data_IF_341613883826
#
_entry.id   IF_341613883826
#
_cell.length_a   1.000
_cell.length_b   1.000
_cell.length_c   1.000
_cell.angle_alpha   90.00
_cell.angle_beta   90.00
_cell.angle_gamma   90.00
#
_symmetry.space_group_name_H-M   'P 1'
#
loop_
_entity.id
_entity.type
_entity.pdbx_description
1 polymer ?
#
# COMPACT_ATOMS: atom_id res chain seq x y z
N UNK A 1 -7.98 3.41 -26.05
CA UNK A 1 -7.33 3.20 -24.90
C UNK A 1 -8.68 3.13 -23.48
N UNK A 2 -8.26 2.39 -22.19
CA UNK A 2 -9.21 2.06 -21.45
C UNK A 2 -8.35 1.98 -19.90
N UNK A 3 -9.26 3.16 -19.38
CA UNK A 3 -8.54 3.02 -17.83
C UNK A 3 -9.22 3.09 -17.32
N UNK A 4 -9.61 2.57 -16.01
CA UNK A 4 -10.44 2.48 -14.77
C UNK A 4 -10.07 2.94 -13.49
N UNK A 5 -10.52 3.54 -12.65
CA UNK A 5 -10.04 4.07 -11.06
C UNK A 5 -11.86 4.13 -10.19
N UNK A 6 -11.18 3.14 -9.41
CA UNK A 6 -12.66 3.38 -7.92
C UNK A 6 -12.35 4.52 -7.34
N UNK A 7 -12.63 5.73 -7.19
CA UNK A 7 -12.73 6.75 -6.64
C UNK A 7 -12.60 6.62 -5.00
N UNK A 8 -11.53 7.42 -4.40
CA UNK A 8 -11.51 6.48 -2.89
C UNK A 8 -12.55 6.62 -2.13
N UNK A 9 -14.12 6.00 -1.35
CA UNK A 9 -14.95 6.20 -1.13
C UNK A 9 -16.35 6.26 -1.49
N UNK A 10 -15.98 6.70 -3.16
CA UNK A 10 -16.74 6.47 -3.64
C UNK A 10 -17.19 5.30 -5.00
N UNK A 11 -17.16 6.03 -6.19
CA UNK A 11 -17.46 5.16 -7.11
C UNK A 11 -16.82 4.68 -8.45
N UNK A 12 -16.72 3.69 -9.13
CA UNK A 12 -16.03 3.61 -10.38
C UNK A 12 -16.10 4.04 -11.60
N UNK A 13 -15.03 4.95 -11.67
CA UNK A 13 -15.20 5.98 -13.04
C UNK A 13 -14.35 4.79 -14.38
N UNK A 14 -14.90 4.83 -15.32
CA UNK A 14 -14.12 4.13 -16.46
C UNK A 14 -13.95 4.99 -18.03
N UNK A 15 -12.63 5.01 -18.41
CA UNK A 15 -12.62 6.01 -19.49
C UNK A 15 -11.97 5.44 -20.73
N UNK A 16 -12.74 5.60 -21.95
CA UNK A 16 -12.54 4.74 -23.00
C UNK A 16 -11.76 6.03 -23.85
N UNK A 17 -10.87 6.15 -24.86
CA UNK A 17 -10.60 6.83 -25.68
C UNK A 17 -9.41 6.62 -26.74
N UNK A 18 -8.86 7.99 -27.52
CA UNK A 18 -7.65 7.12 -28.62
C UNK A 18 -6.83 8.54 -28.14
N UNK A 19 -5.60 8.55 -29.55
CA UNK A 19 -4.74 9.54 -29.07
C UNK A 19 -4.49 9.51 -30.28
N UNK A 20 -4.70 10.75 -30.73
CA UNK A 20 -4.19 11.27 -32.27
C UNK A 20 -3.73 12.70 -32.39
N UNK A 21 -2.31 12.58 -33.22
CA UNK A 21 -2.05 13.96 -33.27
C UNK A 21 -1.37 14.75 -31.87
N UNK A 22 -1.28 13.47 -30.91
CA UNK A 22 -1.20 13.83 -29.41
C UNK A 22 -2.69 14.47 -28.67
N UNK A 23 -3.15 14.72 -29.28
CA UNK A 23 -4.40 15.12 -28.49
C UNK A 23 -5.57 14.12 -27.99
N UNK A 24 -5.89 13.74 -27.02
CA UNK A 24 -6.77 12.95 -26.80
C UNK A 24 -8.91 13.26 -27.61
N UNK A 25 -9.05 11.72 -28.06
CA UNK A 25 -10.31 11.34 -29.15
C UNK A 25 -11.10 10.53 -28.97
N UNK A 26 -12.53 10.89 -29.19
CA UNK A 26 -13.31 9.99 -28.64
C UNK A 26 -13.68 9.42 -27.45
N UNK A 27 -13.29 10.70 -26.59
CA UNK A 27 -13.49 10.45 -25.34
C UNK A 27 -14.61 9.92 -24.82
N UNK A 28 -14.87 8.78 -23.70
CA UNK A 28 -15.99 8.56 -23.00
C UNK A 28 -16.12 8.19 -21.67
N UNK A 29 -16.91 8.88 -20.76
CA UNK A 29 -17.24 8.59 -19.18
C UNK A 29 -17.90 7.83 -18.72
N UNK A 30 -17.81 6.58 -18.63
CA UNK A 30 -18.41 5.82 -18.04
C UNK A 30 -18.37 5.51 -16.45
N UNK A 31 -19.54 4.75 -15.65
CA UNK A 31 -19.53 3.95 -14.33
C UNK A 31 -20.74 3.75 -13.75
N UNK A 32 -20.28 4.15 -12.30
CA UNK A 32 -21.32 2.94 -11.47
C UNK A 32 -21.71 4.54 -10.30
N UNK A 33 -21.45 5.61 -10.87
CA UNK A 33 -22.02 7.01 -9.92
C UNK A 33 -23.03 7.65 -10.42
N UNK A 34 -23.69 8.50 -9.61
CA UNK A 34 -24.47 9.32 -10.31
C UNK A 34 -24.62 11.22 -10.53
N UNK A 35 -24.57 11.58 -11.49
CA UNK A 35 -24.62 13.23 -12.15
C UNK A 35 -26.01 13.61 -12.21
N UNK A 36 -26.01 14.75 -11.23
CA UNK A 36 -27.67 15.68 -11.67
C UNK A 36 -26.96 16.91 -12.22
N UNK A 37 -27.21 17.24 -13.29
CA UNK A 37 -27.82 16.42 -14.29
C UNK A 37 -27.70 15.84 -15.16
N UNK A 38 -28.09 14.40 -15.17
CA UNK A 38 -27.23 13.37 -15.99
C UNK A 38 -26.76 13.91 -16.98
N UNK A 39 -26.99 14.67 -17.84
CA UNK A 39 -26.31 15.10 -19.07
C UNK A 39 -24.98 15.90 -19.25
N UNK A 40 -24.53 16.58 -17.73
CA UNK A 40 -23.61 17.06 -17.33
C UNK A 40 -21.98 15.77 -17.44
N UNK A 41 -22.48 14.49 -17.57
CA UNK A 41 -21.75 13.52 -18.59
C UNK A 41 -20.88 13.97 -20.09
N UNK A 42 -22.04 14.37 -20.51
CA UNK A 42 -21.72 15.11 -22.19
C UNK A 42 -20.36 16.37 -22.35
N UNK A 43 -21.24 16.69 -20.80
CA UNK A 43 -19.94 18.15 -20.64
C UNK A 43 -18.60 17.61 -20.33
N UNK A 44 -18.34 16.42 -19.88
CA UNK A 44 -17.52 15.80 -19.19
C UNK A 44 -16.32 15.45 -20.45
N UNK A 45 -17.02 14.85 -21.17
CA UNK A 45 -16.60 14.09 -22.33
C UNK A 45 -16.12 15.27 -23.37
N UNK A 46 -16.92 16.24 -23.52
CA UNK A 46 -16.20 17.40 -24.47
C UNK A 46 -15.34 18.00 -23.83
N UNK A 47 -15.28 18.30 -22.48
CA UNK A 47 -14.30 19.10 -21.66
C UNK A 47 -12.97 18.17 -22.09
N UNK A 48 -13.00 17.14 -22.38
CA UNK A 48 -11.32 15.82 -22.01
C UNK A 48 -11.23 15.95 -23.86
N UNK A 49 -12.89 15.57 -24.75
CA UNK A 49 -11.75 15.71 -26.35
C UNK A 49 -10.88 17.02 -26.65
N UNK A 50 -10.04 16.36 -27.48
CA UNK A 50 -9.22 17.64 -27.78
C UNK A 50 -7.67 17.88 -27.28
N UNK A 51 -7.81 16.95 -25.92
CA UNK A 51 -6.81 18.08 -24.53
C UNK A 51 -5.49 17.14 -24.98
N UNK A 52 -4.42 18.14 -24.82
CA UNK A 52 -3.22 17.23 -25.04
C UNK A 52 -2.88 16.36 -24.32
N UNK A 53 -2.64 14.96 -25.04
CA UNK A 53 -2.19 13.66 -24.41
C UNK A 53 -1.09 13.60 -22.91
N UNK A 54 -0.63 14.72 -23.04
CA UNK A 54 0.50 15.38 -21.64
C UNK A 54 0.09 15.52 -20.70
N UNK A 55 -1.45 16.23 -20.80
CA UNK A 55 -1.78 17.11 -19.84
C UNK A 55 -1.95 16.20 -18.31
N UNK A 56 -1.42 16.85 -17.23
CA UNK A 56 -1.39 15.66 -16.00
C UNK A 56 -2.72 15.84 -15.37
N UNK A 57 -2.74 14.90 -14.26
CA UNK A 57 -4.03 14.89 -13.67
C UNK A 57 -5.33 16.20 -13.38
N UNK A 58 -4.31 17.21 -12.51
CA UNK A 58 -4.84 18.38 -12.03
C UNK A 58 -5.19 19.28 -13.03
N UNK A 59 -4.17 19.17 -14.61
CA UNK A 59 -4.88 20.45 -15.61
C UNK A 59 -6.42 19.44 -16.36
N UNK A 60 -6.18 18.00 -16.35
CA UNK A 60 -7.64 17.52 -16.65
C UNK A 60 -8.59 17.35 -15.96
N UNK A 61 -8.43 17.94 -14.35
CA UNK A 61 -9.23 18.03 -13.37
C UNK A 61 -10.42 19.37 -13.95
N UNK A 62 -9.23 20.19 -13.99
CA UNK A 62 -9.88 22.19 -13.90
C UNK A 62 -10.29 22.06 -15.33
N UNK A 63 -10.05 21.47 -16.25
CA UNK A 63 -10.96 21.40 -17.91
C UNK A 63 -12.15 20.65 -17.72
N UNK A 64 -12.58 19.86 -16.50
CA UNK A 64 -13.77 19.29 -16.51
C UNK A 64 -14.19 20.29 -15.25
N UNK A 65 -14.04 20.69 -14.42
CA UNK A 65 -14.40 21.59 -13.63
C UNK A 65 -15.01 22.89 -14.23
N UNK A 66 -14.21 23.58 -14.89
CA UNK A 66 -14.02 24.53 -15.62
C UNK A 66 -15.51 24.68 -16.90
N UNK A 67 -15.92 22.88 -17.47
CA UNK A 67 -17.30 22.58 -18.22
C UNK A 67 -18.29 22.91 -17.83
N UNK A 68 -18.39 22.12 -16.32
CA UNK A 68 -19.72 21.66 -15.76
C UNK A 68 -20.42 22.63 -15.52
N UNK A 69 -21.79 22.28 -15.52
CA UNK A 69 -22.73 23.88 -15.12
C UNK A 69 -22.47 24.18 -13.46
N UNK A 70 -22.68 25.08 -12.52
CA UNK A 70 -22.41 25.16 -11.29
C UNK A 70 -23.83 24.46 -10.86
N UNK A 71 -24.04 23.96 -10.96
CA UNK A 71 -25.57 23.41 -10.24
C UNK A 71 -25.42 21.65 -10.55
N UNK A 72 -23.82 21.72 -11.14
CA UNK A 72 -23.85 20.14 -11.64
C UNK A 72 -23.74 19.54 -9.83
N UNK A 73 -24.41 18.51 -9.42
CA UNK A 73 -24.05 17.36 -8.75
C UNK A 73 -23.91 16.05 -8.58
N UNK A 74 -22.17 15.47 -8.24
CA UNK A 74 -21.24 14.65 -9.12
C UNK A 74 -21.42 13.68 -7.14
N UNK A 75 -22.19 12.50 -7.38
CA UNK A 75 -22.17 11.55 -6.13
C UNK A 75 -21.72 9.92 -6.44
N UNK A 76 -20.75 10.25 -5.93
CA UNK A 76 -19.31 8.82 -6.07
C UNK A 76 -18.74 9.39 -7.25
N UNK A 77 -18.44 10.24 -7.74
CA UNK A 77 -17.33 10.99 -9.08
C UNK A 77 -16.76 12.12 -8.31
N UNK A 78 -15.51 12.31 -9.04
CA UNK A 78 -14.72 14.10 -8.90
C UNK A 78 -14.31 13.92 -9.85
N UNK A 79 -13.98 15.08 -10.80
CA UNK A 79 -13.32 15.65 -12.04
C UNK A 79 -11.69 14.96 -11.61
N UNK A 80 -11.02 15.21 -10.57
CA UNK A 80 -10.06 14.54 -10.24
C UNK A 80 -9.69 12.86 -10.76
N UNK A 81 -11.18 12.55 -10.42
CA UNK A 81 -11.19 10.59 -10.44
C UNK A 81 -11.21 10.47 -11.93
N UNK A 82 -12.36 11.16 -12.61
CA UNK A 82 -11.99 10.95 -13.89
C UNK A 82 -10.71 11.58 -14.51
N UNK A 83 -10.17 12.78 -14.18
CA UNK A 83 -8.81 12.78 -14.42
C UNK A 83 -7.54 11.70 -14.57
N UNK A 84 -7.46 11.13 -13.25
CA UNK A 84 -7.15 9.55 -12.69
C UNK A 84 -7.17 8.29 -13.53
N UNK A 85 -8.28 8.58 -14.24
CA UNK A 85 -8.89 7.10 -14.73
C UNK A 85 -8.01 7.72 -16.58
N UNK A 86 -8.48 8.81 -17.31
CA UNK A 86 -8.00 8.90 -17.93
C UNK A 86 -6.32 8.82 -18.15
N UNK A 87 -5.21 9.19 -16.95
CA UNK A 87 -4.20 9.16 -16.96
C UNK A 87 -3.90 7.31 -16.90
N UNK A 88 -4.53 6.95 -16.51
CA UNK A 88 -4.52 5.66 -16.33
C UNK A 88 -4.67 4.79 -17.86
N UNK A 89 -5.85 5.31 -18.38
CA UNK A 89 -6.16 4.67 -19.58
C UNK A 89 -4.43 4.88 -20.67
N UNK A 90 -3.88 6.38 -20.37
CA UNK A 90 -3.23 6.37 -21.12
C UNK A 90 -1.77 5.96 -20.60
N UNK A 91 -1.65 5.62 -19.39
CA UNK A 91 -0.56 5.22 -19.01
C UNK A 91 -0.83 3.21 -19.61
N UNK A 92 -1.94 2.86 -19.99
CA UNK A 92 -1.93 1.75 -20.60
C UNK A 92 -1.89 0.98 -18.99
N UNK A 93 -2.43 1.40 -18.20
CA UNK A 93 -1.91 0.47 -16.64
C UNK A 93 -3.11 -0.58 -16.39
N UNK A 94 -2.43 -1.87 -16.02
CA UNK A 94 -2.85 -3.03 -15.92
C UNK A 94 -4.42 -3.00 -14.29
N UNK A 95 -5.20 -3.78 -14.39
CA UNK A 95 -5.97 -3.46 -13.69
C UNK A 95 -5.59 -5.21 -12.88
N UNK A 96 -6.03 -5.27 -11.56
CA UNK A 96 -6.16 -6.81 -10.64
C UNK A 96 -6.11 -7.39 -11.24
N UNK A 97 -7.12 -7.61 -11.68
CA UNK A 97 -8.07 -8.87 -12.63
C UNK A 97 -6.94 -9.42 -13.84
N UNK A 98 -5.92 -8.79 -14.33
CA UNK A 98 -5.09 -9.33 -15.39
C UNK A 98 -4.14 -10.00 -15.13
N UNK A 99 -3.71 -10.48 -13.80
CA UNK A 99 -3.09 -11.24 -13.15
C UNK A 99 -3.13 -12.46 -12.53
N UNK A 100 -2.35 -12.90 -12.08
CA UNK A 100 -2.41 -14.63 -11.83
C UNK A 100 -1.78 -14.39 -10.67
N UNK A 101 -2.28 -13.79 -9.68
CA UNK A 101 -2.00 -13.71 -7.88
C UNK A 101 -1.33 -14.76 -7.21
N UNK A 102 0.12 -14.80 -6.68
CA UNK A 102 0.59 -15.78 -6.14
C UNK A 102 0.19 -15.68 -4.62
N UNK A 103 -0.29 -16.72 -3.45
CA UNK A 103 0.40 -16.44 -2.61
C UNK A 103 1.09 -17.14 -1.85
N UNK A 104 1.75 -16.27 -1.01
CA UNK A 104 3.18 -16.87 0.06
C UNK A 104 2.38 -16.72 1.18
N UNK A 105 2.52 -17.62 2.03
CA UNK A 105 2.25 -17.66 3.42
C UNK A 105 2.87 -18.98 4.69
N UNK A 106 3.88 -18.97 4.60
CA UNK A 106 5.14 -19.71 5.26
C UNK A 106 5.41 -19.73 7.09
N UNK A 107 5.27 -20.46 7.59
CA UNK A 107 5.78 -20.38 8.69
C UNK A 107 6.73 -19.17 9.64
N UNK A 108 6.53 -18.68 10.74
CA UNK A 108 7.57 -17.63 11.00
C UNK A 108 8.67 -17.13 10.71
N UNK A 109 9.40 -16.29 10.66
CA UNK A 109 10.77 -16.59 9.77
C UNK A 109 11.58 -15.42 10.54
N UNK A 110 12.49 -15.31 10.40
CA UNK A 110 13.48 -14.06 11.21
C UNK A 110 13.23 -12.64 10.87
N UNK A 111 13.32 -11.19 11.50
CA UNK A 111 13.37 -10.40 11.10
C UNK A 111 14.18 -9.93 10.15
N UNK A 112 15.28 -10.35 9.76
CA UNK A 112 16.19 -9.89 8.64
C UNK A 112 15.87 -10.73 6.97
N UNK A 113 15.41 -12.20 7.36
CA UNK A 113 15.40 -13.15 6.31
C UNK A 113 13.86 -12.37 6.05
N UNK A 114 12.24 -11.57 6.60
CA UNK A 114 11.42 -10.88 6.18
C UNK A 114 11.97 -9.63 4.81
N UNK A 115 12.79 -9.11 5.47
CA UNK A 115 13.64 -7.49 5.09
C UNK A 115 14.46 -8.06 3.45
N UNK A 116 14.91 -9.02 3.06
CA UNK A 116 15.65 -9.91 2.25
C UNK A 116 14.53 -10.37 1.41
N UNK A 117 13.35 -11.30 1.82
CA UNK A 117 12.57 -11.69 0.75
C UNK A 117 11.51 -10.80 0.03
N UNK A 118 11.24 -9.35 1.25
CA UNK A 118 10.46 -8.56 0.34
C UNK A 118 11.55 -7.96 -0.68
N UNK A 119 12.71 -7.97 -0.70
CA UNK A 119 13.50 -7.15 -1.95
C UNK A 119 13.79 -8.25 -2.97
N UNK A 120 13.98 -9.45 -2.57
CA UNK A 120 14.22 -10.72 -3.84
C UNK A 120 12.91 -10.64 -4.41
N UNK A 121 11.64 -10.88 -3.73
CA UNK A 121 10.72 -11.22 -4.39
C UNK A 121 10.19 -10.03 -5.20
N UNK A 122 9.96 -8.61 -4.90
CA UNK A 122 9.88 -7.89 -5.44
C UNK A 122 11.09 -7.50 -7.05
N UNK A 123 12.01 -7.94 -6.95
CA UNK A 123 13.01 -8.38 -8.06
C UNK A 123 12.75 -8.71 -9.02
N UNK A 124 12.06 -10.25 -8.52
CA UNK A 124 11.74 -11.28 -9.38
C UNK A 124 10.18 -10.54 -9.94
N UNK A 125 9.58 -9.66 -9.76
CA UNK A 125 8.36 -9.25 -10.03
C UNK A 125 8.78 -8.19 -11.28
N UNK A 126 9.78 -7.53 -10.70
CA UNK A 126 10.43 -6.26 -11.37
C UNK A 126 10.71 -6.59 -13.00
N UNK A 127 11.53 -8.35 -13.00
CA UNK A 127 12.26 -9.25 -13.92
C UNK A 127 11.34 -9.87 -14.77
N UNK A 128 9.53 -9.93 -14.54
CA UNK A 128 9.09 -10.61 -15.00
C UNK A 128 9.17 -11.93 -15.03
N UNK A 129 10.01 -12.61 -13.93
CA UNK A 129 10.12 -14.21 -13.94
C UNK A 129 9.22 -14.15 -12.59
N UNK A 130 8.05 -13.56 -12.23
CA UNK A 130 7.23 -13.84 -10.97
C UNK A 130 6.42 -13.13 -11.74
N UNK A 131 4.70 -13.63 -11.04
CA UNK A 131 3.53 -12.96 -10.94
C UNK A 131 3.82 -12.01 -9.79
N UNK A 132 2.53 -11.36 -10.05
CA UNK A 132 2.31 -10.27 -8.77
C UNK A 132 2.03 -11.37 -7.68
N UNK A 133 2.53 -11.21 -6.22
CA UNK A 133 2.42 -11.78 -4.97
C UNK A 133 1.97 -10.88 -3.96
N UNK A 134 1.10 -11.53 -3.59
CA UNK A 134 0.72 -11.48 -1.56
C UNK A 134 1.18 -12.60 -0.94
N UNK A 135 2.17 -11.57 0.06
CA UNK A 135 2.59 -12.58 0.88
C UNK A 135 2.20 -12.09 2.31
N UNK A 136 1.39 -12.93 2.92
CA UNK A 136 1.12 -12.83 3.91
C UNK A 136 2.37 -13.74 5.40
N UNK A 137 2.72 -12.94 6.14
CA UNK A 137 3.65 -13.29 6.90
C UNK A 137 4.18 -12.87 8.26
N UNK A 138 4.84 -13.60 9.35
CA UNK A 138 4.33 -13.88 10.23
C UNK A 138 6.41 -13.90 11.26
N UNK A 139 6.31 -12.85 12.39
CA UNK A 139 7.69 -12.96 12.66
C UNK A 139 8.32 -13.86 14.00
N UNK A 140 9.40 -14.73 13.85
CA UNK A 140 9.55 -15.65 14.77
C UNK A 140 10.35 -15.22 15.54
N UNK A 141 10.44 -14.06 15.89
CA UNK A 141 10.73 -12.59 17.56
C UNK A 141 10.64 -11.62 17.29
N UNK A 142 10.47 -10.71 18.16
CA UNK A 142 10.53 -9.43 18.37
C UNK A 142 11.44 -8.84 17.38
N UNK A 143 11.03 -7.36 16.84
CA UNK A 143 11.72 -6.99 16.08
C UNK A 143 11.24 -4.95 16.22
N UNK A 144 12.29 -4.10 15.65
CA UNK A 144 12.23 -2.93 15.62
C UNK A 144 12.38 -3.19 13.98
N UNK A 145 11.54 -2.16 13.35
CA UNK A 145 11.93 -2.62 11.98
C UNK A 145 12.03 -0.80 11.59
N UNK A 146 13.14 -0.27 11.18
CA UNK A 146 13.61 0.88 10.87
C UNK A 146 13.33 1.16 9.08
N UNK A 147 13.03 2.40 9.00
CA UNK A 147 12.54 2.96 7.46
C UNK A 147 14.61 3.07 7.23
N UNK A 148 14.13 2.88 5.34
CA UNK A 148 15.76 2.73 5.18
C UNK A 148 16.41 4.42 5.24
N UNK A 149 16.06 5.41 5.84
CA UNK A 149 16.02 6.78 5.46
C UNK A 149 16.52 7.47 7.09
N UNK A 150 16.16 6.17 8.51
CA UNK A 150 15.76 6.53 9.44
C UNK A 150 17.26 6.45 10.21
N UNK A 151 17.42 7.65 10.83
CA UNK A 151 19.23 7.13 12.27
C UNK A 151 18.64 6.27 13.29
N UNK A 152 19.16 5.33 13.19
CA UNK A 152 19.50 4.02 13.90
C UNK A 152 19.23 4.63 15.61
N UNK A 153 20.04 5.61 15.71
CA UNK A 153 20.33 6.02 17.12
C UNK A 153 18.93 7.50 17.80
N UNK A 154 18.46 8.00 16.82
CA UNK A 154 17.34 8.25 17.14
C UNK A 154 16.12 7.42 17.21
N UNK A 155 16.12 6.85 16.56
CA UNK A 155 14.96 5.68 16.91
C UNK A 155 14.58 4.82 17.59
N UNK A 156 15.73 4.19 18.08
CA UNK A 156 15.87 3.30 18.65
C UNK A 156 16.63 3.43 20.42
N UNK A 157 16.09 2.83 21.26
CA UNK A 157 16.82 2.93 22.68
C UNK A 157 17.39 1.36 22.77
N UNK A 158 18.76 0.96 22.97
CA UNK A 158 19.35 -0.07 22.48
C UNK A 158 19.19 -0.53 24.37
N UNK A 159 19.30 -0.02 25.56
CA UNK A 159 19.08 -0.43 26.58
C UNK A 159 17.29 -1.24 26.86
N UNK A 160 16.62 -0.57 25.71
CA UNK A 160 15.11 -1.22 26.09
C UNK A 160 15.29 -2.73 24.90
N UNK A 161 16.04 -2.64 24.24
CA UNK A 161 15.66 -3.64 22.86
C UNK A 161 16.72 -4.51 23.28
N UNK A 162 17.88 -4.46 23.69
CA UNK A 162 18.75 -5.50 25.08
C UNK A 162 18.14 -6.14 25.87
N UNK A 163 16.96 -5.52 26.97
CA UNK A 163 16.25 -5.64 27.94
C UNK A 163 14.88 -6.85 27.54
N UNK A 164 14.26 -6.57 26.39
CA UNK A 164 13.24 -7.21 25.39
C UNK A 164 13.86 -7.99 24.73
N UNK A 165 14.93 -8.16 24.83
CA UNK A 165 15.32 -9.50 23.55
C UNK A 165 14.55 -9.18 22.24
N UNK A 166 14.48 -7.70 21.51
CA UNK A 166 14.06 -7.11 20.17
C UNK A 166 15.04 -6.66 19.62
N UNK A 167 15.02 -7.25 18.59
CA UNK A 167 15.90 -7.29 17.48
C UNK A 167 15.82 -6.29 16.60
N UNK A 168 16.82 -5.25 15.77
CA UNK A 168 16.80 -4.24 15.33
C UNK A 168 17.04 -4.48 13.79
N UNK A 169 16.09 -4.16 12.79
CA UNK A 169 16.45 -4.66 11.08
C UNK A 169 16.10 -3.32 10.59
N UNK A 170 16.60 -3.12 9.33
CA UNK A 170 16.36 -1.70 8.38
C UNK A 170 15.71 -2.62 7.27
N UNK A 171 14.31 -1.80 6.59
CA UNK A 171 14.07 -2.18 5.40
C UNK A 171 14.61 -1.37 4.71
N UNK A 172 14.10 -1.42 2.89
CA UNK A 172 14.58 -1.47 1.86
C UNK A 172 13.27 0.15 1.37
N UNK A 173 12.57 0.09 2.27
CA UNK A 173 11.40 1.32 1.83
C UNK A 173 11.55 2.44 3.27
N UNK A 174 10.52 3.85 2.49
CA UNK A 174 10.83 4.58 3.57
C UNK A 174 9.80 4.51 4.75
N UNK A 175 9.78 5.52 5.26
CA UNK A 175 8.97 5.85 6.51
C UNK A 175 9.28 5.65 7.80
N UNK A 176 8.38 5.58 8.57
CA UNK A 176 8.68 5.83 10.34
C UNK A 176 8.81 4.17 10.89
N UNK A 177 9.39 4.25 12.22
CA UNK A 177 9.95 2.77 12.91
C UNK A 177 8.96 2.58 13.39
N UNK A 178 9.00 1.10 13.67
CA UNK A 178 7.47 -0.02 13.96
C UNK A 178 8.57 -0.81 14.88
N UNK A 179 7.84 -0.91 15.85
CA UNK A 179 7.73 -2.44 16.84
C UNK A 179 6.64 -3.32 16.48
N UNK A 180 7.54 -4.83 16.04
CA UNK A 180 6.50 -5.65 15.96
C UNK A 180 6.69 -6.55 16.82
N UNK A 181 6.21 -7.63 17.42
CA UNK A 181 6.33 -8.86 18.19
C UNK A 181 4.64 -9.97 17.10
N UNK A 182 5.52 -11.47 17.83
CA UNK A 182 5.13 -12.93 17.54
C UNK A 182 4.03 -12.47 18.09
N UNK A 183 2.89 -12.78 16.87
CA UNK A 183 1.17 -12.94 18.01
C UNK A 183 0.83 -11.72 17.91
N UNK A 184 1.38 -10.53 17.91
CA UNK A 184 0.62 -9.29 18.07
C UNK A 184 0.62 -8.14 16.92
N UNK A 185 1.06 -8.95 15.85
CA UNK A 185 1.07 -7.95 14.06
C UNK A 185 0.58 -9.24 13.27
N UNK A 186 -0.30 -8.28 12.48
CA UNK A 186 -0.70 -9.01 11.03
C UNK A 186 0.65 -8.22 9.97
N UNK A 187 1.41 -9.09 9.58
CA UNK A 187 1.85 -8.40 8.42
C UNK A 187 1.76 -8.69 7.04
N UNK A 188 1.70 -7.98 5.76
CA UNK A 188 1.32 -8.57 4.69
C UNK A 188 2.57 -7.73 3.60
N UNK A 189 2.86 -8.05 2.83
CA UNK A 189 3.46 -7.59 1.43
C UNK A 189 2.71 -7.65 0.05
N UNK A 190 2.59 -6.74 -0.75
CA UNK A 190 2.53 -7.14 -1.96
C UNK A 190 3.31 -6.47 -2.91
N UNK A 191 4.02 -7.58 -3.95
CA UNK A 191 5.00 -7.05 -4.62
C UNK A 191 4.18 -7.06 -6.40
N UNK A 192 4.31 -6.09 -6.68
CA UNK A 192 2.97 -5.35 -7.84
C UNK A 192 3.73 -5.30 -9.26
N UNK A 193 4.01 -5.63 -10.44
CA UNK A 193 4.14 -4.76 -11.38
C UNK A 193 3.94 -3.47 -11.54
N UNK A 194 5.25 -2.05 -11.49
CA UNK A 194 4.87 -0.71 -12.03
C UNK A 194 3.55 -0.66 -12.54
N UNK A 195 3.33 -1.17 -13.64
CA UNK A 195 1.63 -1.04 -14.46
C UNK A 195 0.60 -0.79 -13.81
N UNK A 196 0.81 -1.62 -12.97
CA UNK A 196 -0.66 -1.85 -11.59
C UNK A 196 -1.23 -0.58 -11.48
N UNK A 197 -0.05 -0.25 -11.04
CA UNK A 197 -0.09 1.47 -10.25
C UNK A 197 0.15 3.08 -11.55
N UNK A 198 0.27 2.63 -12.83
CA UNK A 198 0.77 3.54 -13.83
C UNK A 198 -0.33 4.51 -13.83
N UNK A 199 -0.42 5.67 -14.15
CA UNK A 199 -1.15 6.69 -14.34
C UNK A 199 -1.87 7.21 -12.52
N UNK A 200 -1.10 6.49 -11.41
CA UNK A 200 -1.53 7.31 -10.05
C UNK A 200 -0.33 8.12 -9.31
N UNK A 201 -0.89 8.78 -9.15
CA UNK A 201 -0.16 9.84 -7.89
C UNK A 201 0.47 8.56 -6.87
N UNK A 202 1.74 8.85 -6.07
CA UNK A 202 2.60 8.41 -5.22
C UNK A 202 1.27 7.91 -3.89
N UNK A 203 0.31 9.18 -3.44
CA UNK A 203 -0.13 8.77 -2.74
C UNK A 203 -1.56 8.10 -2.74
N UNK A 204 -1.62 8.33 -4.09
CA UNK A 204 -3.23 7.37 -4.67
C UNK A 204 -2.97 5.77 -4.98
N UNK A 205 -1.37 5.74 -4.80
CA UNK A 205 -0.79 4.31 -4.98
C UNK A 205 -0.61 3.19 -3.90
N UNK A 206 -1.03 4.61 -2.40
CA UNK A 206 -1.16 3.51 -1.59
C UNK A 206 -2.33 3.27 -0.93
N UNK A 207 -3.42 4.24 -1.54
CA UNK A 207 -4.95 4.31 -1.38
C UNK A 207 -5.18 2.56 -2.46
N UNK A 208 -5.10 2.83 -3.43
CA UNK A 208 -5.21 1.53 -4.36
C UNK A 208 -5.28 0.17 -3.91
N UNK A 209 -3.74 0.30 -3.36
CA UNK A 209 -2.64 -1.27 -2.96
C UNK A 209 -3.76 -1.06 -1.43
N UNK A 210 -3.97 -0.37 -1.10
CA UNK A 210 -4.80 -1.31 0.56
C UNK A 210 -6.05 -0.83 0.62
N UNK A 211 -6.89 -0.55 -0.92
CA UNK A 211 -8.42 -0.62 -0.85
C UNK A 211 -9.00 -1.83 -0.68
N UNK A 212 -8.50 -2.99 -1.00
CA UNK A 212 -8.70 -4.74 -0.78
C UNK A 212 -8.82 -5.03 0.59
N UNK A 213 -8.00 -4.36 1.48
CA UNK A 213 -8.05 -4.51 3.14
C UNK A 213 -9.05 -3.61 4.04
N UNK A 214 -9.32 -2.69 3.06
CA UNK A 214 -10.42 -2.21 3.46
C UNK A 214 -11.64 -3.14 3.79
N UNK A 215 -11.84 -3.43 2.43
CA UNK A 215 -12.94 -4.84 1.89
C UNK A 215 -12.50 -5.42 2.98
N UNK A 216 -11.81 -6.66 2.80
CA UNK A 216 -11.80 -7.29 3.95
C UNK A 216 -11.93 -7.09 5.55
N UNK A 217 -11.55 -5.78 5.91
CA UNK A 217 -12.06 -4.80 7.45
C UNK A 217 -13.70 -5.12 7.28
N UNK A 218 -14.23 -4.68 5.79
CA UNK A 218 -15.42 -4.13 6.11
C UNK A 218 -16.11 -5.19 6.25
N UNK A 219 -16.30 -6.85 5.29
CA UNK A 219 -16.51 -7.91 5.16
C UNK A 219 -16.33 -8.62 7.10
N UNK A 220 -15.68 -8.53 7.77
CA UNK A 220 -15.76 -8.54 8.77
C UNK A 220 -16.67 -7.47 10.05
N UNK A 221 -17.22 -6.81 9.23
CA UNK A 221 -18.15 -5.65 9.69
C UNK A 221 -17.03 -4.57 10.79
N UNK A 222 -15.88 -4.20 9.79
CA UNK A 222 -15.00 -3.23 10.99
C UNK A 222 -14.86 -2.02 9.78
N UNK A 223 -15.76 -0.99 10.28
CA UNK A 223 -15.34 0.49 9.49
C UNK A 223 -13.89 0.68 9.15
N UNK A 224 -13.41 0.61 8.70
CA UNK A 224 -11.75 1.65 8.16
C UNK A 224 -11.97 2.20 7.33
N UNK A 225 -11.29 3.21 7.43
CA UNK A 225 -11.04 4.02 6.24
C UNK A 225 -9.03 4.19 5.78
N UNK A 226 -9.01 4.53 4.89
CA UNK A 226 -7.91 5.45 4.59
C UNK A 226 -7.58 6.59 4.51
N UNK A 227 -6.47 6.68 6.06
CA UNK A 227 -5.87 8.03 5.62
C UNK A 227 -4.38 8.49 4.99
N UNK A 228 -4.54 9.49 4.44
CA UNK A 228 -3.29 9.70 3.64
C UNK A 228 -2.01 10.00 5.21
N UNK A 229 -0.81 9.97 4.66
CA UNK A 229 -0.33 9.28 3.59
C UNK A 229 -0.57 7.62 2.73
N UNK A 230 -0.77 6.93 4.55
CA UNK A 230 -0.33 5.44 3.76
C UNK A 230 -0.55 4.68 5.51
N UNK A 231 -1.67 5.53 6.32
CA UNK A 231 -2.14 5.03 7.30
C UNK A 231 -3.72 4.35 7.03
N UNK A 232 -4.10 3.08 7.54
CA UNK A 232 -5.39 2.84 7.69
C UNK A 232 -6.25 3.38 9.61
N UNK A 233 -7.19 3.49 9.65
CA UNK A 233 -7.65 4.01 10.74
C UNK A 233 -9.00 3.25 10.81
N UNK A 234 -9.69 3.57 11.97
CA UNK A 234 -11.15 3.34 12.30
C UNK A 234 -11.37 4.24 13.67
N UNK A 235 -12.48 4.13 13.51
CA UNK A 235 -13.30 5.02 14.40
C UNK A 235 -12.46 5.54 16.14
N UNK A 236 -11.96 4.11 16.45
CA UNK A 236 -10.76 4.47 17.45
C UNK A 236 -9.43 4.38 17.28
N UNK A 237 -9.01 4.75 15.74
CA UNK A 237 -7.46 5.23 16.15
C UNK A 237 -6.72 4.32 14.77
N UNK A 238 -5.80 4.58 14.40
CA UNK A 238 -4.99 3.91 13.55
C UNK A 238 -4.64 2.58 13.78
N UNK A 239 -4.47 1.59 12.61
CA UNK A 239 -4.69 0.25 12.92
C UNK A 239 -3.61 -0.18 11.96
N UNK A 240 -3.08 0.37 10.96
CA UNK A 240 -2.17 -0.29 10.42
C UNK A 240 -1.52 1.07 9.34
N UNK A 241 -0.53 0.57 9.03
CA UNK A 241 0.76 1.70 8.30
C UNK A 241 1.55 1.18 7.06
N UNK A 242 1.36 1.46 5.71
CA UNK A 242 2.04 1.00 4.61
C UNK A 242 3.02 1.62 4.73
N UNK A 243 4.45 0.86 4.24
CA UNK A 243 5.44 1.64 3.28
C UNK A 243 5.95 1.22 2.08
N UNK A 244 6.10 2.00 1.12
CA UNK A 244 6.69 1.65 -0.60
C UNK A 244 7.82 1.66 -1.03
N UNK A 245 8.31 0.80 -1.95
CA UNK A 245 9.69 1.13 -2.60
C UNK A 245 8.75 0.26 -3.83
N UNK A 246 9.57 1.58 -4.93
CA UNK A 246 9.82 0.95 -6.70
C UNK A 246 10.91 0.84 -7.04
N UNK A 247 11.32 -0.15 -7.32
CA UNK A 247 12.37 -1.13 -8.05
C UNK A 247 12.45 -0.44 -9.79
N UNK A 248 13.31 -0.57 -10.32
CA UNK A 248 13.43 -0.75 -11.85
C UNK A 248 13.92 -2.09 -12.34
N UNK A 249 13.25 -2.62 -13.67
CA UNK A 249 13.42 -3.66 -13.84
C UNK A 249 14.93 -3.84 -14.50
N UNK A 250 15.56 -5.24 -15.02
CA UNK A 250 16.74 -5.54 -15.08
C UNK A 250 17.22 -4.65 -16.45
N UNK A 251 18.11 -3.79 -16.96
CA UNK A 251 18.13 -3.37 -18.29
C UNK A 251 17.74 -1.91 -18.28
N UNK A 252 16.71 -1.55 -17.50
CA UNK A 252 16.36 -0.32 -17.17
C UNK A 252 14.78 -0.92 -17.85
N UNK A 253 14.14 -1.83 -17.70
CA UNK A 253 12.55 -2.62 -17.99
C UNK A 253 11.81 -2.04 -17.27
N UNK A 254 10.32 -2.48 -17.53
CA UNK A 254 8.98 -2.12 -16.53
C UNK A 254 10.02 -2.85 -14.61
N UNK A 255 9.35 -1.78 -13.73
CA UNK A 255 9.72 -1.88 -12.77
C UNK A 255 8.92 -2.08 -12.14
N UNK A 256 8.96 -2.54 -10.41
CA UNK A 256 7.83 -3.35 -9.50
C UNK A 256 7.71 -2.38 -8.39
N UNK A 257 6.60 -2.28 -7.57
CA UNK A 257 6.38 -1.70 -6.69
C UNK A 257 6.13 -3.05 -5.26
N UNK A 258 7.58 -2.91 -4.17
CA UNK A 258 6.83 -3.47 -2.97
C UNK A 258 5.94 -2.20 -1.95
N UNK A 259 4.51 -2.76 -2.12
CA UNK A 259 3.89 -1.95 -1.00
C UNK A 259 3.60 -2.97 0.31
N UNK A 260 4.30 -2.79 1.36
CA UNK A 260 4.22 -3.91 2.72
C UNK A 260 3.63 -3.00 3.39
N UNK A 261 2.65 -3.43 4.36
CA UNK A 261 1.55 -3.57 5.90
C UNK A 261 1.90 -3.94 6.78
N UNK A 262 2.22 -2.95 8.54
CA UNK A 262 1.92 -3.67 9.34
C UNK A 262 0.43 -3.67 10.12
N UNK A 263 -0.40 -4.34 10.42
CA UNK A 263 -1.37 -4.09 11.43
C UNK A 263 -1.41 -4.54 12.68
N UNK A 264 -1.83 -3.65 13.48
CA UNK A 264 -1.82 -4.01 14.86
C UNK A 264 -3.15 -4.93 15.26
N UNK A 265 -2.37 -5.98 15.61
CA UNK A 265 -3.24 -7.45 15.73
C UNK A 265 -3.60 -7.11 17.59
N UNK A 266 -2.53 -6.74 18.04
CA UNK A 266 -2.43 -6.62 19.64
C UNK A 266 -1.58 -5.59 19.97
N UNK A 267 -1.17 -4.93 21.23
CA UNK A 267 0.09 -4.14 21.02
C UNK A 267 0.85 -4.22 22.69
N UNK A 268 1.67 -4.34 23.43
CA UNK A 268 2.18 -3.68 24.39
C UNK A 268 3.03 -2.83 24.32
N UNK A 269 2.07 -1.87 24.32
CA UNK A 269 2.18 0.09 24.62
C UNK A 269 3.76 0.06 25.31
N UNK A 270 3.68 -0.49 26.71
CA UNK A 270 5.08 0.01 27.35
C UNK A 270 5.82 -0.96 26.81
N UNK A 271 6.49 -2.11 26.38
CA UNK A 271 7.47 -2.20 25.65
C UNK A 271 7.68 -1.42 24.55
N UNK A 272 6.74 -1.14 23.97
CA UNK A 272 7.04 -0.27 22.38
C UNK A 272 7.43 1.08 23.31
N UNK A 273 7.34 1.89 24.00
CA UNK A 273 7.95 3.27 24.10
C UNK A 273 9.00 2.72 25.10
N UNK A 274 9.27 1.97 25.57
CA UNK A 274 10.58 1.40 26.17
C UNK A 274 11.79 1.26 25.02
N UNK A 275 11.15 0.51 23.87
CA UNK A 275 12.17 0.17 22.82
C UNK A 275 12.47 1.28 21.48
N UNK A 276 11.33 2.16 21.41
CA UNK A 276 11.19 3.00 20.46
C UNK A 276 11.54 4.28 21.15
N UNK A 277 12.50 5.14 20.73
CA UNK A 277 12.31 7.11 21.04
C UNK A 277 11.42 7.31 20.22
N UNK A 278 10.50 7.32 20.72
CA UNK A 278 9.53 7.88 20.25
C UNK A 278 9.98 9.74 20.17
N UNK A 279 9.95 10.36 18.92
CA UNK A 279 10.88 12.01 19.01
C UNK A 279 10.12 12.79 20.11
N UNK A 280 10.41 13.49 20.92
CA UNK A 280 10.57 14.49 21.99
C UNK A 280 9.42 15.72 21.57
N UNK A 281 9.79 16.08 20.34
CA UNK A 281 8.71 17.16 19.69
C UNK A 281 7.12 16.26 19.69
N UNK A 282 6.86 14.94 20.10
CA UNK A 282 5.39 14.63 19.91
C UNK A 282 5.21 14.65 21.34
N UNK A 283 5.50 14.81 21.88
CA UNK A 283 5.42 14.61 23.45
C UNK A 283 5.39 16.17 24.29
N UNK A 284 4.19 16.43 24.33
CA UNK A 284 3.44 17.35 25.28
C UNK A 284 2.68 16.41 26.27
N UNK A 285 2.32 16.83 27.60
CA UNK A 285 2.03 15.74 28.73
C UNK A 285 0.89 15.01 28.19
N UNK A 286 0.08 15.49 27.09
CA UNK A 286 -1.00 15.16 26.65
C UNK A 286 -0.83 13.36 26.27
N UNK A 287 0.73 13.30 25.53
CA UNK A 287 0.98 12.66 24.14
C UNK A 287 0.98 11.02 25.09
N UNK A 288 1.35 10.93 26.05
CA UNK A 288 1.90 9.25 26.48
C UNK A 288 0.43 8.86 27.00
N UNK A 289 -0.58 9.55 27.43
CA UNK A 289 -2.05 9.12 27.65
C UNK A 289 -2.41 8.84 26.01
N UNK A 290 -2.08 9.84 25.14
CA UNK A 290 -2.65 9.49 23.81
C UNK A 290 -1.97 8.42 23.25
N UNK A 291 -0.41 8.04 23.75
CA UNK A 291 -0.04 6.66 22.55
C UNK A 291 -0.82 5.13 23.03
N UNK A 292 -1.09 5.68 24.33
CA UNK A 292 -2.40 4.59 25.15
C UNK A 292 -3.59 4.33 24.40
N UNK A 293 -3.69 5.50 23.81
CA UNK A 293 -5.32 5.56 23.29
C UNK A 293 -5.33 5.77 21.31
N UNK A 294 -4.71 5.39 21.00
CA UNK A 294 -4.22 5.50 19.85
C UNK A 294 -3.78 4.20 18.81
N UNK A 295 -3.69 2.93 19.38
CA UNK A 295 -3.92 1.88 18.84
C UNK A 295 -4.62 0.95 19.70
N UNK A 296 -6.13 0.59 19.05
CA UNK A 296 -6.86 -0.11 19.40
C UNK A 296 -6.95 -1.42 18.63
N UNK A 297 -6.30 -2.50 19.45
CA UNK A 297 -5.90 -3.49 18.12
C UNK A 297 -7.22 -4.52 17.62
N UNK A 298 -6.84 -4.50 16.39
CA UNK A 298 -8.12 -5.69 15.43
C UNK A 298 -8.88 -6.83 16.23
N UNK A 299 -8.29 -7.25 17.27
CA UNK A 299 -8.26 -8.45 18.62
C UNK A 299 -9.65 -7.97 18.84
N UNK A 300 -9.73 -6.48 19.38
CA UNK A 300 -10.64 -6.03 19.99
C UNK A 300 -11.94 -5.81 19.42
N UNK A 301 -11.80 -5.30 18.33
CA UNK A 301 -12.61 -4.58 17.65
C UNK A 301 -13.24 -5.68 16.73
N UNK A 302 -12.79 -7.39 16.24
CA UNK A 302 -13.20 -8.22 15.07
C UNK A 302 -13.59 -9.22 16.62
N UNK A 303 -13.09 -9.49 17.49
CA UNK A 303 -13.19 -10.39 18.76
C UNK A 303 -12.32 -11.39 18.03
N UNK A 304 -11.67 -11.78 16.93
CA UNK A 304 -11.77 -12.67 16.27
C UNK A 304 -10.39 -13.29 16.80
N UNK A 305 -9.69 -14.49 16.66
CA UNK A 305 -8.40 -15.00 16.84
C UNK A 305 -7.74 -14.53 15.71
N UNK A 306 -6.66 -13.79 15.41
CA UNK A 306 -5.78 -13.60 14.63
C UNK A 306 -5.42 -14.29 13.82
N UNK A 307 -5.21 -15.63 13.16
CA UNK A 307 -5.23 -16.46 12.12
C UNK A 307 -6.65 -16.50 11.58
N UNK A 308 -7.74 -16.10 12.42
CA UNK A 308 -9.05 -16.30 11.58
C UNK A 308 -9.06 -14.80 10.74
N UNK A 309 -8.75 -13.76 11.34
CA UNK A 309 -8.82 -12.53 10.87
C UNK A 309 -7.72 -12.73 9.33
N UNK A 310 -6.51 -13.50 10.00
CA UNK A 310 -5.57 -13.44 8.28
C UNK A 310 -6.47 -14.37 7.54
N UNK A 311 -7.05 -15.36 7.66
CA UNK A 311 -7.41 -15.95 6.55
C UNK A 311 -8.82 -15.02 6.07
N UNK A 312 -9.32 -14.80 6.69
CA UNK A 312 -10.71 -14.01 6.68
C UNK A 312 -10.53 -12.76 5.15
N UNK A 313 -9.07 -12.40 5.44
CA UNK A 313 -8.38 -11.16 4.41
C UNK A 313 -7.58 -12.03 3.28
N UNK A 314 -7.24 -13.25 3.59
CA UNK A 314 -6.80 -14.00 2.05
C UNK A 314 -7.80 -14.27 1.50
N UNK A 315 -8.96 -14.73 2.06
CA UNK A 315 -10.14 -15.09 1.09
C UNK A 315 -11.35 -13.83 0.53
N UNK A 316 -10.72 -12.62 0.94
CA UNK A 316 -11.21 -11.71 0.73
C UNK A 316 -10.73 -11.08 -0.32
N UNK A 317 -9.28 -11.34 -0.43
CA UNK A 317 -8.56 -11.14 -1.52
C UNK A 317 -8.86 -12.02 -2.44
N UNK A 318 -8.47 -13.36 -2.38
CA UNK A 318 -9.04 -14.79 -3.11
C UNK A 318 -10.26 -14.27 -4.16
N UNK A 319 -10.75 -13.87 -3.17
CA UNK A 319 -12.40 -14.14 -4.45
C UNK A 319 -12.47 -12.64 -4.92
N UNK A 320 -12.19 -11.59 -4.83
CA UNK A 320 -11.84 -10.41 -5.57
C UNK A 320 -11.02 -10.22 -6.82
N UNK A 321 -9.73 -10.73 -6.60
CA UNK A 321 -8.57 -11.03 -7.73
C UNK A 321 -8.40 -12.22 -8.06
N UNK A 322 -8.79 -13.12 -7.37
CA UNK A 322 -8.00 -14.61 -7.65
C UNK A 322 -6.76 -15.25 -6.91
N UNK A 323 -6.39 -15.92 -6.50
CA UNK A 323 -5.17 -15.71 -5.75
C UNK A 323 -4.71 -17.57 -6.06
N UNK A 324 -4.03 -17.69 -6.78
CA UNK A 324 -3.67 -18.94 -6.58
C UNK A 324 -2.32 -19.58 -5.16
N UNK A 325 -1.77 -20.72 -5.40
CA UNK A 325 -0.58 -21.05 -4.41
C UNK A 325 0.62 -20.77 -4.76
N UNK A 326 1.13 -19.72 -3.62
CA UNK A 326 3.01 -19.74 -4.29
C UNK A 326 3.64 -20.66 -3.44
N UNK A 327 5.09 -20.42 -3.62
CA UNK A 327 5.75 -20.43 -2.46
C UNK A 327 7.30 -19.55 -3.03
N UNK A 328 8.41 -19.72 -2.10
CA UNK A 328 9.97 -18.90 -1.78
C UNK A 328 9.89 -19.95 -2.86
N UNK A 329 11.12 -19.47 -3.75
CA UNK A 329 11.81 -21.00 -4.37
C UNK A 329 12.57 -21.16 -3.90
N UNK A 330 13.69 -22.10 -3.76
CA UNK A 330 15.07 -22.66 -3.44
C UNK A 330 15.81 -21.33 -3.63
N UNK A 331 15.87 -20.78 -4.96
CA UNK A 331 16.42 -20.02 -5.72
C UNK A 331 16.34 -18.35 -4.88
N UNK A 332 15.25 -18.15 -4.71
CA UNK A 332 14.71 -16.68 -4.08
C UNK A 332 15.25 -16.72 -2.64
N UNK A 333 14.87 -18.10 -1.69
CA UNK A 333 15.42 -18.14 -0.68
C UNK A 333 16.97 -18.26 -0.78
N UNK A 334 17.61 -18.76 -1.23
CA UNK A 334 19.33 -19.10 -1.52
C UNK A 334 19.70 -16.99 -1.13
N UNK A 335 18.99 -16.61 -2.55
CA UNK A 335 19.24 -15.54 -2.33
C UNK A 335 18.69 -14.51 -1.47
N UNK A 336 17.90 -14.71 -0.83
CA UNK A 336 17.72 -14.08 0.68
C UNK A 336 18.47 -13.92 1.54
N UNK A 337 18.87 -15.20 2.07
CA UNK A 337 19.74 -15.69 2.97
C UNK A 337 21.09 -15.04 2.56
N UNK A 338 21.57 -15.11 1.24
CA UNK A 338 22.83 -14.25 0.84
C UNK A 338 22.63 -12.73 1.39
N UNK A 339 21.67 -12.12 1.29
CA UNK A 339 21.00 -10.97 1.55
C UNK A 339 21.14 -10.80 2.62
N UNK A 340 20.77 -11.66 3.82
CA UNK A 340 20.83 -11.60 5.37
C UNK A 340 22.20 -11.53 5.69
N UNK A 341 23.04 -12.24 5.32
CA UNK A 341 24.45 -12.87 5.38
C UNK A 341 25.31 -11.20 5.25
N UNK A 342 24.98 -10.47 3.84
CA UNK A 342 25.80 -9.44 3.20
C UNK A 342 25.45 -8.12 3.25
N UNK A 343 23.97 -8.05 3.90
CA UNK A 343 23.28 -6.99 4.25
C UNK A 343 22.12 -7.05 5.55
N UNK A 344 21.50 -7.37 5.50
CA UNK A 344 20.08 -7.40 6.07
C UNK A 344 20.60 -7.49 7.64
N UNK A 345 21.29 -8.79 7.45
CA UNK A 345 21.88 -9.62 9.23
C UNK A 345 23.31 -8.04 9.36
N UNK A 346 23.27 -7.56 8.86
CA UNK A 346 24.89 -6.47 9.01
C UNK A 346 24.83 -5.16 9.92
N UNK A 347 25.69 -5.31 10.94
CA UNK A 347 25.61 -3.59 11.11
C UNK A 347 25.53 -2.32 10.61
N UNK A 348 26.48 -3.04 9.38
CA UNK A 348 26.60 -1.69 8.56
C UNK A 348 25.30 -0.94 7.77
N UNK A 349 24.64 -2.09 7.68
CA UNK A 349 23.28 -1.68 6.67
C UNK A 349 22.37 -1.49 8.37
N UNK A 350 22.24 -2.00 9.21
CA UNK A 350 21.31 -1.37 9.83
C UNK A 350 21.92 -0.14 10.87
N UNK A 351 23.01 0.27 10.62
CA UNK A 351 23.39 1.60 10.76
C UNK A 351 23.74 2.60 10.12
N UNK A 352 23.17 2.40 8.72
CA UNK A 352 23.39 3.12 7.72
C UNK A 352 22.72 4.61 8.17
N UNK A 353 23.97 5.46 8.13
CA UNK A 353 23.29 6.91 7.44
C UNK A 353 23.14 7.05 6.15
N UNK A 354 21.76 8.04 5.23
CA UNK A 354 21.83 7.80 4.16
C UNK A 354 22.53 9.00 3.61
#
# INVERSE_FOLDING_TARGET
MHGEYKVPGGKLVVVDLEVEGGALRQVRVAGDFFLEPDEAILAIDAALEGAPANTDTAGLAARIEAALPPSTVMFGLSAEGVAVAVRRALAQATEWSDYDWQLIHDAPQSPALHMALDEVITAEVAAGRRPPTLRVWEWDSPAVIIGSFQSLRNEVNPAGTERHGVSVVRRISGGGAMFAEPSSTITYSLAVPQSLVSGLSFADSYAYLDDWVLEALGDMGIKAWYQPLNDIATDVGKIAGAAQKRVVGPDGGPGAVLHHVTMSYDIDVDKMLDVLRIGREKMSDKGTKSAKKRVDPLRRQTGLPRAAVIDHMIESFRKRHGLGRGAVTAEELARAEELVRTKFGTAEWTARVP
#
